data_IF_962508837569
#
_entry.id   IF_962508837569
#
_cell.length_a   1.000
_cell.length_b   1.000
_cell.length_c   1.000
_cell.angle_alpha   90.00
_cell.angle_beta   90.00
_cell.angle_gamma   90.00
#
_symmetry.space_group_name_H-M   'P 1'
#
loop_
_entity.id
_entity.type
_entity.pdbx_description
1 polymer ?
#
# COMPACT_ATOMS: atom_id res chain seq x y z
N UNK A 1 -89.16 17.09 -6.17
CA UNK A 1 -89.62 16.73 -4.62
C UNK A 1 -89.53 15.13 -4.70
N UNK A 2 -89.01 14.12 -3.68
CA UNK A 2 -88.48 14.83 -2.49
C UNK A 2 -87.18 13.72 -2.25
N UNK A 3 -85.82 14.02 -1.58
CA UNK A 3 -85.17 13.36 -1.33
C UNK A 3 -85.58 12.69 0.22
N UNK A 4 -84.95 11.81 0.90
CA UNK A 4 -84.98 11.43 1.76
C UNK A 4 -85.08 9.20 2.18
N UNK A 5 -83.77 8.50 1.85
CA UNK A 5 -83.09 8.02 3.10
C UNK A 5 -83.12 6.95 3.03
N UNK A 6 -82.42 5.57 3.43
CA UNK A 6 -82.40 5.02 4.08
C UNK A 6 -81.49 4.33 3.67
N UNK A 7 -80.51 3.90 4.52
CA UNK A 7 -79.07 3.28 4.64
C UNK A 7 -79.77 1.88 5.41
N UNK A 8 -78.82 0.85 5.18
CA UNK A 8 -78.32 -0.14 5.96
C UNK A 8 -76.47 -0.47 5.52
N UNK A 9 -76.04 -0.23 6.40
CA UNK A 9 -74.35 -0.93 7.01
C UNK A 9 -74.44 -2.59 6.51
N UNK A 10 -73.17 -2.82 6.15
CA UNK A 10 -72.44 -4.30 6.18
C UNK A 10 -71.09 -4.46 5.44
N UNK A 11 -70.20 -3.37 5.64
CA UNK A 11 -69.41 -4.64 6.59
C UNK A 11 -68.43 -5.11 5.42
N UNK A 12 -67.13 -5.03 5.93
CA UNK A 12 -65.93 -5.42 5.23
C UNK A 12 -65.52 -6.92 5.28
N UNK A 13 -65.54 -7.65 3.97
CA UNK A 13 -64.68 -8.89 3.86
C UNK A 13 -63.29 -8.91 2.77
N UNK A 14 -62.35 -8.02 3.26
CA UNK A 14 -61.21 -8.35 2.39
C UNK A 14 -60.62 -9.65 3.29
N UNK A 15 -60.60 -11.14 2.63
CA UNK A 15 -60.34 -12.03 3.28
C UNK A 15 -58.77 -12.14 3.27
N UNK A 16 -58.24 -11.58 4.42
CA UNK A 16 -56.79 -11.95 5.14
C UNK A 16 -56.60 -13.20 5.05
N UNK A 17 -55.70 -13.81 4.14
CA UNK A 17 -54.77 -14.82 3.49
C UNK A 17 -54.11 -15.02 5.09
N UNK A 18 -54.43 -16.28 5.39
CA UNK A 18 -53.46 -17.07 6.26
C UNK A 18 -51.95 -16.60 5.96
N UNK A 19 -50.87 -16.06 6.99
CA UNK A 19 -49.43 -16.02 7.29
C UNK A 19 -49.30 -17.43 6.46
N UNK A 20 -49.81 -18.50 6.78
CA UNK A 20 -49.24 -19.89 6.34
C UNK A 20 -49.60 -19.88 4.95
N UNK A 21 -50.57 -19.73 4.06
CA UNK A 21 -50.97 -19.79 2.79
C UNK A 21 -50.40 -18.78 1.86
N UNK A 22 -49.81 -17.63 2.78
CA UNK A 22 -48.69 -16.79 1.99
C UNK A 22 -47.62 -17.18 2.12
N UNK A 23 -46.88 -17.79 2.77
CA UNK A 23 -45.87 -18.85 2.79
C UNK A 23 -45.69 -19.71 1.97
N UNK A 24 -46.63 -20.65 1.61
CA UNK A 24 -46.62 -21.57 1.20
C UNK A 24 -46.78 -21.05 -0.46
N UNK A 25 -47.50 -20.08 -0.81
CA UNK A 25 -47.56 -19.23 -2.21
C UNK A 25 -46.39 -18.71 -1.94
N UNK A 26 -44.98 -18.46 -1.49
CA UNK A 26 -44.35 -17.86 -1.73
C UNK A 26 -43.48 -18.87 -1.87
N UNK A 27 -43.06 -20.17 -1.16
CA UNK A 27 -42.52 -21.53 -1.23
C UNK A 27 -42.74 -22.00 -2.83
N UNK A 28 -43.52 -22.22 -3.07
CA UNK A 28 -44.35 -22.20 -4.36
C UNK A 28 -43.73 -21.44 -5.86
N UNK A 29 -43.66 -20.21 -5.44
CA UNK A 29 -43.37 -19.00 -6.34
C UNK A 29 -41.85 -19.44 -6.84
N UNK A 30 -40.95 -19.65 -5.32
CA UNK A 30 -39.90 -20.02 -4.97
C UNK A 30 -39.48 -20.73 -5.70
N UNK A 31 -40.04 -22.24 -5.66
CA UNK A 31 -39.68 -23.44 -6.11
C UNK A 31 -40.15 -23.59 -7.65
N UNK A 32 -41.11 -22.64 -8.08
CA UNK A 32 -41.31 -22.52 -10.36
C UNK A 32 -39.96 -21.32 -10.28
N UNK A 33 -39.47 -20.49 -9.36
CA UNK A 33 -38.25 -19.56 -10.25
C UNK A 33 -37.18 -20.57 -10.05
N UNK A 34 -37.16 -21.41 -9.16
CA UNK A 34 -36.00 -22.35 -9.29
C UNK A 34 -36.11 -23.97 -10.77
N UNK A 35 -37.15 -24.10 -11.09
CA UNK A 35 -37.53 -24.52 -12.20
C UNK A 35 -36.67 -23.95 -13.40
N UNK A 36 -37.12 -22.43 -13.35
CA UNK A 36 -36.71 -21.93 -14.49
C UNK A 36 -35.76 -21.27 -14.85
N UNK A 37 -34.73 -21.50 -13.27
CA UNK A 37 -33.05 -21.57 -13.15
C UNK A 37 -32.48 -22.48 -13.89
N UNK A 38 -33.02 -23.40 -14.32
CA UNK A 38 -32.32 -24.49 -14.85
C UNK A 38 -31.23 -24.07 -15.71
N UNK A 39 -31.36 -22.72 -16.67
CA UNK A 39 -30.26 -22.73 -17.58
C UNK A 39 -29.17 -22.18 -16.61
N UNK A 40 -29.36 -21.22 -15.30
CA UNK A 40 -28.24 -21.07 -14.32
C UNK A 40 -27.24 -22.03 -13.64
N UNK A 41 -28.14 -23.43 -13.53
CA UNK A 41 -27.68 -24.09 -13.14
C UNK A 41 -26.77 -25.29 -14.27
N UNK A 42 -27.37 -25.10 -15.04
CA UNK A 42 -26.56 -25.94 -16.28
C UNK A 42 -25.46 -24.73 -16.81
N UNK A 43 -25.65 -23.69 -16.76
CA UNK A 43 -24.63 -22.75 -17.00
C UNK A 43 -23.06 -22.96 -15.83
N UNK A 44 -23.87 -22.77 -14.68
CA UNK A 44 -23.12 -23.09 -13.56
C UNK A 44 -22.08 -24.71 -13.67
N UNK A 45 -22.91 -25.67 -14.15
CA UNK A 45 -22.49 -26.61 -14.34
C UNK A 45 -21.29 -27.04 -15.43
N UNK A 46 -21.51 -26.15 -16.46
CA UNK A 46 -20.70 -26.29 -17.72
C UNK A 46 -19.53 -25.22 -17.44
N UNK A 47 -19.51 -23.87 -16.65
CA UNK A 47 -18.26 -23.66 -16.12
C UNK A 47 -17.77 -24.41 -14.95
N UNK A 48 -18.34 -25.15 -14.27
CA UNK A 48 -17.84 -25.89 -13.70
C UNK A 48 -16.53 -26.89 -14.19
N UNK A 49 -17.42 -27.53 -15.16
CA UNK A 49 -16.77 -28.51 -16.38
C UNK A 49 -15.72 -27.95 -17.13
N UNK A 50 -15.68 -26.84 -17.61
CA UNK A 50 -14.91 -25.93 -18.01
C UNK A 50 -13.28 -25.89 -17.41
N UNK A 51 -13.81 -25.15 -16.01
CA UNK A 51 -13.02 -24.76 -14.82
C UNK A 51 -11.92 -26.01 -15.23
N UNK A 52 -12.71 -27.36 -14.78
CA UNK A 52 -12.42 -28.56 -13.98
C UNK A 52 -11.09 -28.99 -15.49
N UNK A 53 -11.81 -29.03 -16.54
CA UNK A 53 -10.51 -29.09 -17.89
C UNK A 53 -9.51 -28.22 -17.73
N UNK A 54 -9.59 -26.88 -17.91
CA UNK A 54 -8.65 -25.60 -17.68
C UNK A 54 -7.66 -26.09 -15.91
N UNK A 55 -8.63 -26.34 -15.60
CA UNK A 55 -7.03 -26.77 -14.23
C UNK A 55 -6.35 -28.03 -14.96
N UNK A 56 -6.89 -28.60 -15.58
CA UNK A 56 -5.95 -30.10 -15.86
C UNK A 56 -5.18 -29.90 -16.70
N UNK A 57 -5.24 -28.78 -17.87
CA UNK A 57 -3.99 -28.13 -18.47
C UNK A 57 -3.45 -27.61 -18.24
N UNK A 58 -3.85 -26.12 -17.81
CA UNK A 58 -3.39 -25.45 -17.31
C UNK A 58 -2.58 -25.29 -15.92
N UNK A 59 -1.44 -25.95 -15.85
CA UNK A 59 -0.67 -26.25 -14.63
C UNK A 59 0.37 -25.03 -14.28
N UNK A 60 0.32 -24.17 -13.45
CA UNK A 60 1.44 -23.36 -13.25
C UNK A 60 2.89 -23.85 -13.19
N UNK A 61 3.95 -23.66 -13.92
CA UNK A 61 4.85 -24.12 -14.23
C UNK A 61 5.55 -24.64 -13.27
N UNK A 62 5.46 -24.46 -11.95
CA UNK A 62 6.16 -24.95 -10.75
C UNK A 62 5.45 -26.51 -10.16
N UNK A 63 4.22 -26.43 -11.05
CA UNK A 63 3.73 -27.93 -10.49
C UNK A 63 4.27 -28.97 -11.85
N UNK A 64 4.93 -28.28 -12.72
CA UNK A 64 5.39 -29.25 -13.23
C UNK A 64 7.06 -29.56 -13.71
N UNK A 65 7.69 -30.63 -12.95
CA UNK A 65 9.14 -30.87 -12.65
C UNK A 65 10.29 -31.00 -13.69
N UNK A 66 9.49 -31.08 -14.22
CA UNK A 66 10.33 -30.95 -16.01
C UNK A 66 10.59 -29.42 -16.27
N UNK A 67 9.63 -28.65 -15.98
CA UNK A 67 10.15 -27.16 -16.51
C UNK A 67 10.72 -26.03 -15.28
N UNK A 68 10.31 -26.45 -14.03
CA UNK A 68 10.84 -26.16 -12.77
C UNK A 68 12.61 -25.88 -12.94
N UNK A 69 12.82 -27.17 -13.93
CA UNK A 69 14.57 -26.90 -14.43
C UNK A 69 15.08 -26.43 -15.56
N UNK A 70 14.18 -26.45 -16.55
CA UNK A 70 14.45 -25.85 -17.53
C UNK A 70 13.94 -24.66 -17.73
N UNK A 71 13.19 -23.62 -16.73
CA UNK A 71 12.83 -22.50 -17.22
C UNK A 71 13.73 -21.62 -16.53
N UNK A 72 14.48 -20.73 -17.25
CA UNK A 72 15.11 -19.29 -16.39
C UNK A 72 13.82 -18.43 -15.53
N UNK A 73 13.74 -18.59 -14.25
CA UNK A 73 12.93 -17.57 -13.26
C UNK A 73 13.95 -16.61 -13.46
N UNK A 74 13.31 -15.14 -13.92
CA UNK A 74 13.76 -14.41 -13.39
C UNK A 74 13.35 -13.54 -11.72
N UNK A 75 14.99 -14.26 -11.25
CA UNK A 75 14.11 -13.51 -9.63
C UNK A 75 14.71 -12.10 -9.29
N UNK A 76 14.33 -11.79 -7.96
CA UNK A 76 14.33 -10.62 -7.70
C UNK A 76 16.07 -9.88 -8.16
N UNK A 77 17.03 -10.52 -8.22
CA UNK A 77 18.21 -10.34 -8.39
C UNK A 77 18.42 -10.12 -9.74
N UNK A 78 17.70 -10.93 -10.94
CA UNK A 78 17.81 -10.37 -12.20
C UNK A 78 16.71 -8.75 -12.27
N UNK A 79 16.15 -9.37 -12.04
CA UNK A 79 15.19 -7.33 -12.12
C UNK A 79 15.91 -6.45 -11.30
N UNK A 80 16.54 -6.74 -10.49
CA UNK A 80 17.39 -5.70 -9.84
C UNK A 80 18.91 -4.99 -10.88
N UNK A 81 19.48 -6.02 -11.76
CA UNK A 81 20.57 -6.03 -12.47
C UNK A 81 19.54 -5.38 -14.23
N UNK A 82 18.70 -5.66 -14.24
CA UNK A 82 18.13 -5.39 -15.54
C UNK A 82 17.35 -3.92 -15.32
N UNK A 83 16.92 -3.58 -14.09
CA UNK A 83 16.00 -2.29 -14.11
C UNK A 83 16.52 -2.19 -12.88
N UNK A 84 17.66 -0.71 -12.44
CA UNK A 84 18.15 -0.85 -11.49
C UNK A 84 17.27 0.75 -10.73
N UNK A 85 16.96 0.40 -9.58
CA UNK A 85 16.15 1.23 -9.11
C UNK A 85 17.14 1.97 -7.77
N UNK A 86 17.89 2.84 -8.39
CA UNK A 86 19.39 3.23 -7.88
C UNK A 86 18.75 4.29 -6.41
N UNK A 87 17.85 5.29 -6.97
CA UNK A 87 17.30 6.20 -5.39
C UNK A 87 16.83 5.55 -4.75
N UNK A 88 16.17 4.19 -4.83
CA UNK A 88 15.54 3.86 -3.78
C UNK A 88 16.82 2.60 -2.95
N UNK A 89 17.42 2.34 -3.84
CA UNK A 89 18.74 1.31 -2.74
C UNK A 89 19.57 2.32 -2.53
N UNK A 90 19.37 3.50 -3.13
CA UNK A 90 20.28 4.62 -2.47
C UNK A 90 19.53 4.79 -0.44
N UNK A 91 18.54 5.03 -0.63
CA UNK A 91 18.14 5.63 0.25
C UNK A 91 17.75 4.43 1.09
N UNK A 92 17.45 3.51 0.84
CA UNK A 92 17.64 2.08 1.83
C UNK A 92 19.11 2.28 2.80
N UNK A 93 19.84 2.43 1.65
CA UNK A 93 21.37 2.44 2.32
C UNK A 93 21.74 3.48 3.13
N UNK A 94 21.41 4.75 2.87
CA UNK A 94 21.68 6.01 4.03
C UNK A 94 20.25 5.59 5.05
N UNK A 95 18.91 5.26 4.88
CA UNK A 95 18.29 4.94 5.92
C UNK A 95 18.84 3.88 7.16
N UNK A 96 19.63 3.31 7.10
CA UNK A 96 20.41 2.43 7.86
C UNK A 96 19.18 1.52 8.97
N UNK A 97 18.80 0.66 7.97
CA UNK A 97 17.70 -0.21 8.78
C UNK A 97 18.81 -1.51 9.65
N UNK A 98 20.00 -1.22 9.71
CA UNK A 98 20.57 -2.28 10.72
C UNK A 98 21.24 -1.43 11.73
N UNK A 99 21.48 -2.32 13.18
CA UNK A 99 22.17 -1.39 14.40
C UNK A 99 23.68 -0.92 14.33
N UNK A 100 24.27 -1.73 13.33
CA UNK A 100 25.81 -0.79 13.09
C UNK A 100 25.76 0.26 11.86
N UNK A 101 24.66 0.70 10.98
CA UNK A 101 24.42 1.74 10.28
C UNK A 101 23.68 2.74 11.29
N UNK A 102 23.11 2.49 12.38
CA UNK A 102 22.88 3.89 13.29
C UNK A 102 23.88 4.61 14.05
N UNK A 103 25.17 3.75 13.79
CA UNK A 103 26.16 4.63 14.27
C UNK A 103 27.25 5.36 13.32
N UNK A 104 26.87 5.04 11.74
CA UNK A 104 27.74 5.71 10.84
C UNK A 104 26.84 7.24 10.50
N UNK A 105 27.74 7.74 10.64
CA UNK A 105 27.75 9.59 10.48
C UNK A 105 26.46 9.96 9.48
N UNK A 106 26.81 9.36 8.42
CA UNK A 106 26.28 9.34 7.14
C UNK A 106 24.98 9.47 7.13
N UNK A 107 24.33 8.18 8.07
CA UNK A 107 23.08 7.55 7.90
C UNK A 107 22.23 8.54 9.01
N UNK A 108 23.27 9.02 10.33
CA UNK A 108 22.54 9.51 11.44
C UNK A 108 21.90 10.85 10.83
N UNK A 109 23.13 11.23 9.82
CA UNK A 109 22.65 13.01 8.77
C UNK A 109 21.46 12.81 8.23
N UNK A 110 21.51 11.53 7.29
CA UNK A 110 20.01 11.49 6.32
C UNK A 110 19.02 11.33 7.37
N UNK A 111 18.76 10.45 8.17
CA UNK A 111 17.97 10.33 9.47
C UNK A 111 17.62 11.88 10.26
N UNK A 112 18.09 12.65 10.48
CA UNK A 112 18.11 14.22 10.95
C UNK A 112 17.29 15.19 9.78
N UNK A 113 17.68 15.12 8.92
CA UNK A 113 17.39 15.50 7.55
C UNK A 113 16.32 15.69 7.14
N UNK A 114 16.00 14.05 7.30
CA UNK A 114 14.65 13.55 7.08
C UNK A 114 13.83 13.68 7.44
N UNK A 115 13.59 13.99 8.94
CA UNK A 115 12.86 14.10 10.30
C UNK A 115 12.52 15.61 9.92
N UNK A 116 13.34 16.92 9.76
CA UNK A 116 13.61 18.49 9.87
C UNK A 116 12.41 18.50 8.05
N UNK A 117 12.72 17.61 7.34
CA UNK A 117 12.40 18.18 5.83
C UNK A 117 10.81 18.03 6.01
N UNK A 118 10.12 17.17 7.02
CA UNK A 118 8.60 17.03 7.05
C UNK A 118 7.75 18.20 7.49
N UNK A 119 9.04 19.55 8.04
CA UNK A 119 8.14 20.53 8.39
C UNK A 119 9.12 21.97 7.85
N UNK A 120 9.92 21.49 7.14
CA UNK A 120 10.43 22.55 6.37
C UNK A 120 11.28 21.97 5.22
N UNK A 121 11.07 22.64 4.17
CA UNK A 121 11.41 22.80 2.87
C UNK A 121 12.79 23.32 2.74
N UNK A 122 13.33 24.42 3.48
CA UNK A 122 15.05 24.64 3.39
C UNK A 122 15.32 24.47 4.58
N UNK A 123 16.62 24.01 5.04
CA UNK A 123 16.96 23.33 5.99
C UNK A 123 18.12 23.91 6.42
N UNK A 124 18.40 24.73 6.95
CA UNK A 124 19.43 25.59 7.83
C UNK A 124 20.47 24.54 8.53
N UNK A 125 21.57 24.64 8.28
CA UNK A 125 22.96 23.84 8.35
C UNK A 125 23.05 24.23 10.24
N UNK A 126 22.80 25.02 10.75
CA UNK A 126 23.18 25.14 11.98
C UNK A 126 22.00 24.30 12.87
N UNK A 127 20.85 24.84 12.47
CA UNK A 127 19.43 23.87 12.94
C UNK A 127 20.13 22.18 13.10
N UNK A 128 20.29 21.92 11.50
CA UNK A 128 20.69 20.22 11.60
C UNK A 128 22.03 20.07 12.28
N UNK A 129 22.82 21.06 12.45
CA UNK A 129 23.60 20.23 12.92
C UNK A 129 23.37 20.10 14.49
N UNK A 130 22.64 20.92 15.39
CA UNK A 130 22.16 20.40 16.69
C UNK A 130 21.48 19.36 16.82
N UNK A 131 20.26 19.06 15.83
CA UNK A 131 20.07 17.68 15.66
C UNK A 131 20.89 16.45 15.48
N UNK A 132 21.51 16.56 14.64
CA UNK A 132 23.00 15.47 14.72
C UNK A 132 23.58 15.25 15.49
N UNK A 133 24.27 16.49 16.36
CA UNK A 133 24.77 16.21 17.78
C UNK A 133 24.19 15.49 18.71
N UNK A 134 22.88 15.61 18.99
CA UNK A 134 22.19 14.90 20.01
C UNK A 134 22.43 13.77 19.14
N UNK A 135 22.39 13.03 18.40
CA UNK A 135 21.81 11.53 17.68
C UNK A 135 23.24 10.80 17.14
N UNK A 136 24.71 11.39 16.85
CA UNK A 136 25.80 11.10 16.48
C UNK A 136 26.55 10.47 17.68
N UNK A 137 26.93 9.12 17.39
CA UNK A 137 27.75 8.72 18.67
C UNK A 137 28.60 9.68 18.77
N UNK A 138 29.29 9.50 20.22
CA UNK A 138 30.08 10.55 20.34
C UNK A 138 32.08 10.33 20.08
N UNK A 139 32.75 10.49 19.29
CA UNK A 139 34.36 10.37 19.09
C UNK A 139 35.31 11.17 19.55
N UNK A 140 36.29 10.57 20.36
CA UNK A 140 37.11 11.31 21.35
C UNK A 140 38.00 12.61 19.89
N UNK A 141 38.28 13.76 20.23
CA UNK A 141 38.83 15.00 19.72
C UNK A 141 38.06 15.09 18.50
N UNK A 142 36.89 15.07 17.57
CA UNK A 142 36.37 15.27 16.81
C UNK A 142 35.37 15.62 16.89
N UNK A 143 35.32 17.26 16.53
CA UNK A 143 33.88 17.90 16.25
C UNK A 143 32.73 17.83 15.66
N UNK A 144 31.96 17.40 16.36
CA UNK A 144 30.43 16.46 15.62
C UNK A 144 30.20 17.90 14.49
N UNK A 145 30.25 19.12 13.98
CA UNK A 145 29.84 19.92 13.56
C UNK A 145 30.80 19.85 11.95
N UNK A 146 31.95 19.49 12.38
CA UNK A 146 32.78 18.91 11.25
C UNK A 146 32.74 17.62 10.94
N UNK A 147 32.26 16.55 11.39
CA UNK A 147 31.54 15.69 10.53
C UNK A 147 29.93 15.73 10.18
N UNK A 148 29.52 16.59 10.63
CA UNK A 148 28.11 16.79 9.62
C UNK A 148 28.82 17.82 8.58
N UNK A 149 30.03 18.16 8.43
CA UNK A 149 29.55 19.13 6.89
C UNK A 149 30.72 17.99 5.93
N UNK A 150 31.25 17.03 6.56
CA UNK A 150 31.65 15.85 5.63
C UNK A 150 30.42 14.95 5.07
N UNK A 151 29.14 14.91 5.97
CA UNK A 151 27.97 13.97 5.61
C UNK A 151 27.27 15.10 4.47
N UNK A 152 27.34 16.22 4.76
CA UNK A 152 26.81 17.47 3.85
C UNK A 152 27.46 17.26 2.33
N UNK A 153 28.64 17.25 2.00
CA UNK A 153 29.36 16.77 1.05
C UNK A 153 29.09 15.69 0.16
N UNK A 154 28.95 14.65 1.16
CA UNK A 154 28.65 13.14 0.71
C UNK A 154 27.32 13.03 -0.24
N UNK A 155 26.28 13.85 0.55
CA UNK A 155 24.98 13.80 0.66
C UNK A 155 24.65 14.64 -1.09
N UNK A 156 25.05 16.15 -1.26
CA UNK A 156 25.40 16.58 -1.79
C UNK A 156 25.92 15.79 -3.15
N UNK A 157 27.07 15.22 -3.39
CA UNK A 157 28.20 14.44 -4.04
C UNK A 157 26.72 13.67 -4.46
N UNK A 158 25.87 12.67 -4.01
CA UNK A 158 25.32 11.64 -4.07
C UNK A 158 24.29 11.98 -4.91
N UNK A 159 24.05 13.61 -4.79
CA UNK A 159 22.32 13.91 -5.47
C UNK A 159 21.30 14.19 -4.66
N UNK A 160 21.49 13.75 -3.31
CA UNK A 160 20.31 13.54 -2.14
C UNK A 160 20.19 15.02 -1.97
N UNK A 161 21.03 15.87 -1.50
CA UNK A 161 20.52 17.86 -1.35
C UNK A 161 21.77 18.72 -2.10
N UNK A 162 20.70 19.64 -2.23
CA UNK A 162 21.71 20.87 -2.61
C UNK A 162 21.66 22.09 -1.81
N UNK A 163 22.35 23.06 -1.62
CA UNK A 163 22.15 24.50 -1.53
C UNK A 163 21.24 24.89 -1.91
N UNK A 164 20.42 25.94 -1.24
CA UNK A 164 18.87 26.53 -1.58
C UNK A 164 18.96 27.47 -2.41
N UNK A 165 20.28 28.39 -2.80
CA UNK A 165 21.15 28.87 -3.95
C UNK A 165 22.60 29.37 -3.34
N UNK A 166 22.62 29.69 -5.01
CA UNK A 166 24.15 29.90 -4.85
C UNK A 166 24.48 31.13 -3.68
N UNK A 167 23.51 31.89 -3.28
CA UNK A 167 23.90 32.95 -2.30
C UNK A 167 23.44 32.48 -1.43
N UNK A 168 22.85 31.09 -0.87
CA UNK A 168 22.46 30.89 0.44
C UNK A 168 23.12 29.44 0.52
N UNK A 169 24.42 29.48 0.91
CA UNK A 169 25.08 28.39 1.69
C UNK A 169 24.91 27.82 2.58
N UNK A 170 23.68 28.37 3.83
CA UNK A 170 23.72 28.16 4.94
C UNK A 170 22.43 27.09 5.14
N UNK A 171 21.58 26.91 4.11
CA UNK A 171 20.82 26.28 3.85
C UNK A 171 20.83 24.80 2.88
N UNK A 172 20.11 24.31 2.96
CA UNK A 172 20.05 23.20 1.80
C UNK A 172 18.24 22.58 2.02
N UNK A 173 18.18 22.29 0.72
CA UNK A 173 16.94 21.39 0.45
C UNK A 173 17.38 19.77 -0.12
N UNK A 174 16.20 18.92 0.40
CA UNK A 174 16.27 17.75 -0.71
C UNK A 174 15.79 17.77 -1.60
N UNK A 175 16.58 17.40 -3.19
CA UNK A 175 16.26 17.11 -4.35
C UNK A 175 15.44 16.40 -4.35
N UNK A 176 14.48 15.46 -3.44
CA UNK A 176 13.47 14.09 -3.55
C UNK A 176 12.82 13.87 -2.09
N UNK A 177 11.43 14.18 -2.04
CA UNK A 177 10.62 13.53 -1.11
C UNK A 177 11.37 12.38 -0.66
N UNK A 178 11.46 12.01 0.80
CA UNK A 178 12.00 10.32 1.04
C UNK A 178 10.85 9.43 0.58
N UNK A 179 11.05 8.52 0.15
CA UNK A 179 10.27 7.38 0.11
C UNK A 179 10.24 6.60 0.89
N UNK A 180 10.48 6.76 2.12
CA UNK A 180 10.67 5.84 3.37
C UNK A 180 10.82 6.69 4.79
N UNK A 181 9.79 7.54 5.76
CA UNK A 181 10.03 7.92 6.96
C UNK A 181 10.54 6.22 7.99
N UNK A 182 12.03 7.48 8.39
CA UNK A 182 12.72 6.32 9.33
C UNK A 182 12.09 6.98 10.30
N UNK A 183 11.09 6.07 10.81
CA UNK A 183 10.67 5.82 12.34
C UNK A 183 11.35 5.21 13.30
N UNK A 184 11.95 5.93 14.27
CA UNK A 184 12.79 5.46 15.37
C UNK A 184 11.84 4.74 15.91
N UNK A 185 11.86 3.42 15.95
CA UNK A 185 10.71 2.69 17.36
C UNK A 185 12.02 2.33 18.47
N UNK A 186 11.72 3.16 19.38
CA UNK A 186 12.89 2.48 20.73
C UNK A 186 12.42 1.03 21.15
#
# INVERSE_FOLDING_TARGET
MNASEDSPSGSASGSKLSYSAMQQRLKEKMAIAKKLDLFTSDRQRFIKLLTKAFRTVLKPFDAIDALSKGLLRGGASLSTLTTPCIMKQLESALAGSNLHQKKVDLCVAYRTLQRMALYKKSIPIAEWAHDFEEQVYPLKGVDPSTRLYKCIADLELMGVIKAVSDNCLTAVQLLQPPSTLVVDTD
#
